data_IF_873356933655
#
_entry.id   IF_873356933655
#
_cell.length_a   1.000
_cell.length_b   1.000
_cell.length_c   1.000
_cell.angle_alpha   90.00
_cell.angle_beta   90.00
_cell.angle_gamma   90.00
#
_symmetry.space_group_name_H-M   'P 1'
#
loop_
_entity.id
_entity.type
_entity.pdbx_description
1 polymer ?
#
# COMPACT_ATOMS: atom_id res chain seq x y z
N UNK A 1 16.29 56.91 -27.79
CA UNK A 1 17.51 56.48 -27.63
C UNK A 1 18.03 55.92 -28.92
N UNK A 2 18.54 56.71 -29.87
CA UNK A 2 19.53 55.93 -31.13
C UNK A 2 21.19 55.47 -30.60
N UNK A 3 20.79 54.38 -30.76
CA UNK A 3 22.14 53.62 -31.14
C UNK A 3 22.58 53.77 -32.09
N UNK A 4 23.68 54.62 -31.99
CA UNK A 4 24.72 54.88 -33.03
C UNK A 4 25.48 53.82 -33.41
N UNK A 5 25.25 52.95 -34.74
CA UNK A 5 26.44 51.75 -35.11
C UNK A 5 27.02 52.16 -36.31
N UNK A 6 28.62 52.51 -36.10
CA UNK A 6 28.66 52.83 -37.33
C UNK A 6 30.58 51.89 -36.95
N UNK A 7 30.85 51.42 -38.19
CA UNK A 7 31.95 51.29 -38.64
C UNK A 7 32.78 50.09 -38.29
N UNK A 8 32.99 49.02 -38.99
CA UNK A 8 34.20 48.74 -40.18
C UNK A 8 34.76 47.49 -40.47
N UNK A 9 34.78 47.49 -41.40
CA UNK A 9 35.05 46.28 -42.19
C UNK A 9 36.03 45.78 -42.31
N UNK A 10 36.44 44.24 -42.23
CA UNK A 10 37.15 43.24 -42.12
C UNK A 10 37.21 42.49 -40.71
N UNK A 11 36.22 42.31 -39.80
CA UNK A 11 35.62 41.62 -38.88
C UNK A 11 34.58 41.21 -39.09
N UNK A 12 33.46 41.45 -40.21
CA UNK A 12 31.94 40.98 -40.68
C UNK A 12 32.25 39.39 -40.24
N UNK A 13 32.99 38.83 -41.11
CA UNK A 13 32.68 37.60 -41.10
C UNK A 13 32.93 36.76 -39.90
N UNK A 14 33.91 37.12 -38.64
CA UNK A 14 34.05 36.74 -37.46
C UNK A 14 32.95 36.81 -36.58
N UNK A 15 32.95 38.49 -36.77
CA UNK A 15 31.46 38.99 -35.80
C UNK A 15 29.97 38.18 -36.14
N UNK A 16 29.50 37.99 -36.85
CA UNK A 16 28.29 37.34 -38.13
C UNK A 16 28.57 35.97 -37.28
N UNK A 17 29.65 35.19 -37.20
CA UNK A 17 29.60 33.89 -36.98
C UNK A 17 29.63 33.98 -35.60
N UNK A 18 29.78 34.64 -34.49
CA UNK A 18 29.32 34.94 -33.76
C UNK A 18 28.71 34.84 -33.17
N UNK A 19 27.96 35.93 -33.78
CA UNK A 19 26.48 36.57 -33.47
C UNK A 19 25.86 35.01 -33.68
N UNK A 20 25.57 34.47 -34.96
CA UNK A 20 24.98 32.92 -35.33
C UNK A 20 24.75 32.35 -34.07
N UNK A 21 26.03 32.51 -33.84
CA UNK A 21 26.44 30.84 -32.72
C UNK A 21 26.18 31.56 -31.20
N UNK A 22 26.10 32.53 -31.04
CA UNK A 22 25.36 33.13 -29.66
C UNK A 22 23.73 33.27 -29.54
N UNK A 23 22.91 33.57 -30.91
CA UNK A 23 21.53 33.08 -31.48
C UNK A 23 21.40 31.43 -31.37
N UNK A 24 22.03 30.90 -31.93
CA UNK A 24 22.03 29.02 -32.17
C UNK A 24 21.88 28.92 -30.75
N UNK A 25 22.84 29.11 -29.74
CA UNK A 25 22.87 28.77 -28.16
C UNK A 25 21.63 29.34 -27.56
N UNK A 26 21.61 30.41 -27.67
CA UNK A 26 19.99 31.58 -27.01
C UNK A 26 19.01 30.28 -27.37
N UNK A 27 18.83 29.88 -28.62
CA UNK A 27 17.68 29.52 -29.29
C UNK A 27 17.60 28.09 -28.34
N UNK A 28 18.66 26.87 -28.42
CA UNK A 28 18.91 26.04 -27.87
C UNK A 28 18.49 25.53 -26.30
N UNK A 29 18.42 26.77 -25.62
CA UNK A 29 18.33 26.70 -24.36
C UNK A 29 16.58 27.10 -23.93
N UNK A 30 15.62 27.44 -24.86
CA UNK A 30 14.57 27.41 -25.37
C UNK A 30 13.75 26.17 -25.14
N UNK A 31 14.74 24.86 -25.91
CA UNK A 31 14.02 24.04 -26.43
C UNK A 31 14.36 22.49 -25.22
N UNK A 32 15.68 23.38 -24.22
CA UNK A 32 15.75 22.47 -22.98
C UNK A 32 15.09 22.37 -21.76
N UNK A 33 13.98 23.12 -22.20
CA UNK A 33 13.10 23.56 -20.78
C UNK A 33 12.12 22.13 -20.77
N UNK A 34 11.99 21.40 -18.98
CA UNK A 34 12.06 20.33 -19.02
C UNK A 34 9.93 20.07 -19.16
N UNK A 35 9.52 19.64 -19.56
CA UNK A 35 7.88 19.69 -19.77
C UNK A 35 7.38 19.89 -18.30
N UNK A 36 6.75 20.75 -18.39
CA UNK A 36 6.05 21.16 -17.12
C UNK A 36 5.11 19.62 -16.35
N UNK A 37 5.81 20.28 -15.04
CA UNK A 37 5.56 18.80 -14.31
C UNK A 37 4.24 18.86 -14.19
N UNK A 38 3.34 17.89 -14.35
CA UNK A 38 2.04 17.44 -14.02
C UNK A 38 1.30 18.30 -13.06
N UNK A 39 0.35 18.86 -13.15
CA UNK A 39 -0.59 20.07 -12.39
C UNK A 39 -1.07 18.53 -11.52
N UNK A 40 -0.81 18.77 -9.84
CA UNK A 40 -0.68 18.05 -9.04
C UNK A 40 -2.29 17.79 -8.78
N UNK A 41 -2.49 16.84 -8.86
CA UNK A 41 -4.42 16.12 -8.66
C UNK A 41 -4.29 15.78 -7.44
N UNK A 42 -5.19 16.53 -7.05
CA UNK A 42 -5.97 15.93 -5.55
C UNK A 42 -7.08 14.80 -5.55
N UNK A 43 -6.40 13.57 -5.70
CA UNK A 43 -7.51 11.81 -5.43
C UNK A 43 -7.98 12.26 -4.29
N UNK A 44 -9.01 11.77 -3.68
CA UNK A 44 -9.83 11.55 -2.36
C UNK A 44 -9.61 10.24 -2.79
N UNK A 45 -8.69 9.38 -1.17
CA UNK A 45 -8.37 7.95 -1.33
C UNK A 45 -9.44 7.69 -0.17
N UNK A 46 -10.39 6.85 -0.13
CA UNK A 46 -10.68 5.59 0.91
C UNK A 46 -10.05 4.97 1.58
N UNK A 47 -9.69 5.54 2.43
CA UNK A 47 -8.47 4.77 3.81
C UNK A 47 -9.68 3.63 4.38
N UNK A 48 -9.49 2.53 3.97
CA UNK A 48 -10.00 1.48 5.16
C UNK A 48 -9.92 1.19 6.30
N UNK A 49 -10.98 1.94 7.44
CA UNK A 49 -10.76 2.25 8.81
C UNK A 49 -10.85 0.64 9.77
N UNK A 50 -10.26 0.25 10.49
CA UNK A 50 -10.53 -1.14 11.14
C UNK A 50 -11.84 -0.39 12.06
N UNK A 51 -13.26 -1.46 11.49
CA UNK A 51 -14.41 -1.23 12.08
C UNK A 51 -14.22 -2.65 13.26
N UNK A 52 -14.79 -2.68 14.47
CA UNK A 52 -15.04 -3.70 15.48
C UNK A 52 -15.95 -4.23 14.99
N UNK A 53 -15.91 -5.65 15.18
CA UNK A 53 -17.08 -6.92 15.27
C UNK A 53 -18.07 -6.65 15.99
N UNK A 54 -18.97 -6.24 15.90
CA UNK A 54 -20.17 -6.85 16.77
C UNK A 54 -20.52 -8.48 16.41
N UNK A 55 -20.02 -9.77 17.20
CA UNK A 55 -20.64 -11.20 16.91
C UNK A 55 -21.22 -11.65 18.75
N UNK A 56 -21.52 -12.37 18.69
CA UNK A 56 -21.91 -13.20 20.10
C UNK A 56 -20.77 -14.01 20.46
N UNK A 57 -20.54 -13.84 21.56
CA UNK A 57 -19.15 -14.57 22.23
C UNK A 57 -19.62 -15.86 22.21
N UNK A 58 -18.57 -17.19 21.30
CA UNK A 58 -19.36 -18.79 21.51
C UNK A 58 -18.64 -19.22 22.62
N UNK A 59 -19.52 -19.19 23.62
CA UNK A 59 -19.12 -19.98 24.51
C UNK A 59 -18.49 -21.36 24.81
N UNK A 60 -17.34 -21.73 25.57
CA UNK A 60 -16.79 -23.15 25.65
C UNK A 60 -17.80 -23.99 26.03
N UNK A 61 -17.64 -25.19 25.59
CA UNK A 61 -18.21 -26.20 25.51
C UNK A 61 -17.52 -27.09 26.92
N UNK A 62 -18.59 -27.56 27.74
CA UNK A 62 -18.11 -28.30 28.97
C UNK A 62 -17.55 -29.90 28.17
N UNK A 63 -16.11 -29.42 28.52
CA UNK A 63 -15.23 -29.96 27.63
C UNK A 63 -15.01 -31.64 28.39
N UNK A 64 -15.12 -32.72 28.16
CA UNK A 64 -15.80 -33.96 28.50
C UNK A 64 -14.56 -34.63 29.17
N UNK A 65 -13.19 -34.18 29.10
CA UNK A 65 -11.84 -34.49 29.61
C UNK A 65 -11.81 -33.84 30.76
N UNK A 66 -12.60 -32.99 31.63
CA UNK A 66 -12.81 -32.21 32.73
C UNK A 66 -12.37 -32.80 33.88
N UNK A 67 -13.42 -33.84 34.12
CA UNK A 67 -13.65 -34.56 34.94
C UNK A 67 -12.44 -35.66 35.06
N UNK A 68 -11.68 -35.93 34.07
CA UNK A 68 -11.01 -37.09 33.93
C UNK A 68 -10.03 -37.31 35.33
N UNK A 69 -9.71 -38.62 35.84
CA UNK A 69 -8.67 -38.47 37.20
C UNK A 69 -7.65 -39.56 36.71
N UNK A 70 -6.49 -39.64 37.14
CA UNK A 70 -5.26 -40.20 37.22
C UNK A 70 -5.67 -41.30 37.48
N UNK A 71 -6.59 -41.96 38.31
CA UNK A 71 -7.06 -43.04 38.64
C UNK A 71 -7.98 -43.52 37.74
N UNK A 72 -9.03 -43.39 37.03
CA UNK A 72 -9.44 -43.63 35.90
C UNK A 72 -9.30 -44.81 35.39
N UNK A 73 -10.19 -45.72 34.67
CA UNK A 73 -9.43 -46.76 33.53
C UNK A 73 -9.23 -46.39 32.56
N UNK A 74 -8.57 -46.94 31.45
CA UNK A 74 -7.97 -46.44 30.22
C UNK A 74 -8.99 -46.46 29.68
N UNK A 75 -10.38 -47.36 29.22
CA UNK A 75 -11.42 -47.11 29.01
C UNK A 75 -12.10 -46.04 28.80
N UNK A 76 -12.30 -45.74 29.87
CA UNK A 76 -12.80 -44.11 30.56
C UNK A 76 -11.93 -42.80 30.02
N UNK A 77 -10.87 -42.90 30.02
CA UNK A 77 -10.16 -42.06 29.77
C UNK A 77 -10.23 -41.64 28.39
N UNK A 78 -10.21 -43.00 27.61
CA UNK A 78 -10.52 -42.83 25.44
C UNK A 78 -11.73 -42.52 24.96
N UNK A 79 -12.45 -43.27 25.96
CA UNK A 79 -14.18 -42.48 25.52
C UNK A 79 -13.80 -40.80 25.85
N UNK A 80 -13.37 -40.70 27.23
CA UNK A 80 -13.70 -38.64 27.16
C UNK A 80 -12.97 -37.99 26.42
N UNK A 81 -11.53 -38.74 26.01
CA UNK A 81 -10.93 -37.80 24.90
C UNK A 81 -11.42 -37.96 23.44
N UNK A 82 -12.26 -39.12 22.88
CA UNK A 82 -12.89 -39.34 21.90
C UNK A 82 -14.23 -38.70 21.41
N UNK A 83 -14.26 -38.44 22.83
CA UNK A 83 -15.90 -37.25 22.74
C UNK A 83 -15.25 -35.82 22.76
N UNK A 84 -14.56 -35.41 23.60
CA UNK A 84 -14.07 -34.26 23.52
C UNK A 84 -13.36 -34.13 21.89
N UNK A 85 -12.62 -34.44 21.41
CA UNK A 85 -12.26 -34.63 20.00
C UNK A 85 -13.25 -33.87 19.41
N UNK A 86 -14.45 -34.35 19.34
CA UNK A 86 -15.44 -34.29 18.28
C UNK A 86 -16.07 -33.10 18.64
N UNK A 87 -16.32 -32.56 20.24
CA UNK A 87 -16.31 -30.94 20.88
C UNK A 87 -15.22 -30.07 19.99
N UNK A 88 -14.13 -30.24 20.34
CA UNK A 88 -13.22 -29.39 19.42
C UNK A 88 -13.19 -28.79 18.27
N UNK A 89 -13.87 -30.05 17.16
CA UNK A 89 -14.39 -29.89 15.83
C UNK A 89 -15.53 -29.02 15.79
N UNK A 90 -16.53 -29.41 16.67
CA UNK A 90 -17.28 -28.26 16.60
C UNK A 90 -17.39 -27.23 17.16
N UNK A 91 -16.86 -26.59 18.00
CA UNK A 91 -16.72 -25.48 18.62
C UNK A 91 -15.64 -24.33 17.84
N UNK A 92 -14.75 -25.37 17.02
CA UNK A 92 -13.75 -24.37 15.51
C UNK A 92 -14.54 -24.48 14.60
N UNK A 93 -15.49 -25.08 14.40
CA UNK A 93 -16.48 -24.43 13.52
C UNK A 93 -17.30 -23.90 13.94
N UNK A 94 -18.00 -23.32 14.98
CA UNK A 94 -18.79 -22.38 15.58
C UNK A 94 -17.97 -20.86 15.51
N UNK A 95 -16.66 -21.50 16.24
CA UNK A 95 -15.79 -20.51 15.74
C UNK A 95 -15.52 -19.55 14.61
N UNK A 96 -15.31 -20.28 13.49
CA UNK A 96 -15.16 -19.79 12.13
C UNK A 96 -16.39 -19.18 11.54
N UNK A 97 -17.09 -19.90 11.99
CA UNK A 97 -18.49 -18.62 11.58
C UNK A 97 -18.67 -17.72 12.21
N UNK A 98 -18.25 -17.63 13.30
CA UNK A 98 -18.40 -16.11 14.18
C UNK A 98 -17.29 -15.33 13.29
N UNK A 99 -16.38 -15.67 13.37
CA UNK A 99 -15.07 -14.66 12.37
C UNK A 99 -15.72 -14.42 10.84
N UNK A 100 -16.37 -15.85 10.26
CA UNK A 100 -16.98 -15.21 8.92
C UNK A 100 -17.78 -14.18 9.17
N UNK A 101 -18.83 -13.91 10.16
CA UNK A 101 -19.88 -13.23 10.15
C UNK A 101 -19.36 -11.78 10.24
N UNK A 102 -17.73 -11.53 10.49
CA UNK A 102 -17.12 -10.21 10.30
C UNK A 102 -16.36 -9.77 9.11
N UNK A 103 -16.73 -10.91 8.34
CA UNK A 103 -15.42 -10.35 7.46
C UNK A 103 -15.78 -9.63 6.17
#
# INVERSE_FOLDING_TARGET
MRVQVLGKSAGAAKTCRCILLLAALALAGCAGQPPAEPEPRIVRVEVPVLVPCRTAETPAPAWAAAGLRQSDSLEVKVRALLAERRQWRGYAAELRAASEACR
#
